data_IF_730473972861
#
_entry.id   IF_730473972861
#
_cell.length_a   1.000
_cell.length_b   1.000
_cell.length_c   1.000
_cell.angle_alpha   90.00
_cell.angle_beta   90.00
_cell.angle_gamma   90.00
#
_symmetry.space_group_name_H-M   'P 1'
#
loop_
_entity.id
_entity.type
_entity.pdbx_description
1 polymer ?
#
# COMPACT_ATOMS: atom_id res chain seq x y z
N UNK A 1 -36.41 -30.61 -3.36
CA UNK A 1 -36.38 -30.10 -4.74
C UNK A 1 -37.74 -28.67 -4.67
N UNK A 2 -38.58 -28.75 -3.20
CA UNK A 2 -39.13 -27.01 -2.78
C UNK A 2 -37.66 -26.19 -2.54
N UNK A 3 -37.09 -26.36 -1.73
CA UNK A 3 -35.74 -25.90 -1.45
C UNK A 3 -34.23 -25.21 -2.42
N UNK A 4 -34.81 -25.79 -3.37
CA UNK A 4 -33.66 -25.80 -4.94
C UNK A 4 -34.43 -24.77 -5.42
N UNK A 5 -35.75 -24.69 -5.73
CA UNK A 5 -36.52 -23.43 -6.02
C UNK A 5 -36.56 -22.27 -5.62
N UNK A 6 -36.67 -22.21 -4.27
CA UNK A 6 -36.78 -21.00 -2.70
C UNK A 6 -35.28 -20.62 -3.36
N UNK A 7 -34.28 -21.33 -2.96
CA UNK A 7 -32.34 -21.17 -3.43
C UNK A 7 -32.39 -20.32 -4.78
N UNK A 8 -32.91 -21.08 -5.90
CA UNK A 8 -32.96 -20.41 -7.45
C UNK A 8 -33.55 -18.93 -7.26
N UNK A 9 -34.35 -18.64 -6.31
CA UNK A 9 -35.36 -17.45 -6.21
C UNK A 9 -34.26 -16.07 -5.72
N UNK A 10 -33.63 -16.37 -4.66
CA UNK A 10 -33.18 -15.40 -3.77
C UNK A 10 -31.57 -15.51 -4.62
N UNK A 11 -31.36 -16.44 -5.74
CA UNK A 11 -29.83 -16.28 -6.67
C UNK A 11 -30.43 -15.55 -7.43
N UNK A 12 -31.23 -15.52 -7.74
CA UNK A 12 -32.00 -14.65 -9.13
C UNK A 12 -32.19 -13.23 -8.83
N UNK A 13 -32.86 -12.82 -7.73
CA UNK A 13 -32.72 -11.41 -7.06
C UNK A 13 -31.57 -10.85 -7.19
N UNK A 14 -30.78 -11.54 -6.11
CA UNK A 14 -29.33 -11.26 -6.10
C UNK A 14 -28.40 -10.58 -6.82
N UNK A 15 -28.52 -11.67 -8.18
CA UNK A 15 -27.93 -11.05 -9.03
C UNK A 15 -28.63 -9.86 -9.84
N UNK A 16 -30.21 -9.89 -9.95
CA UNK A 16 -30.56 -8.63 -10.59
C UNK A 16 -30.48 -7.52 -9.44
N UNK A 17 -30.34 -7.67 -8.36
CA UNK A 17 -29.91 -6.17 -7.71
C UNK A 17 -28.30 -6.02 -7.89
N UNK A 18 -27.40 -6.69 -7.72
CA UNK A 18 -25.96 -6.86 -8.10
C UNK A 18 -25.60 -5.98 -10.06
N UNK A 19 -26.38 -6.76 -10.71
CA UNK A 19 -26.85 -6.31 -11.89
C UNK A 19 -27.09 -5.02 -12.20
N UNK A 20 -28.18 -4.55 -11.47
CA UNK A 20 -28.46 -3.35 -11.48
C UNK A 20 -27.31 -2.06 -10.78
N UNK A 21 -26.72 -2.67 -10.02
CA UNK A 21 -25.82 -1.74 -9.33
C UNK A 21 -24.56 -1.53 -10.25
N UNK A 22 -24.58 -2.14 -11.40
CA UNK A 22 -23.14 -1.82 -12.31
C UNK A 22 -23.82 -0.78 -13.21
N UNK A 23 -22.58 -0.20 -13.56
CA UNK A 23 -23.11 1.14 -15.23
C UNK A 23 -22.81 0.69 -16.01
N UNK A 24 -24.01 0.16 -17.03
CA UNK A 24 -24.52 -0.56 -18.34
C UNK A 24 -22.82 -0.38 -19.47
N UNK A 25 -22.02 0.87 -19.21
CA UNK A 25 -20.68 1.09 -19.90
C UNK A 25 -20.02 -0.33 -19.77
N UNK A 26 -19.84 -0.21 -18.29
CA UNK A 26 -19.07 -1.76 -18.05
C UNK A 26 -19.42 -2.79 -18.18
N UNK A 27 -20.48 -3.12 -17.92
CA UNK A 27 -22.20 -4.46 -18.31
C UNK A 27 -21.24 -4.81 -19.58
N UNK A 28 -21.60 -3.72 -20.58
CA UNK A 28 -21.48 -4.17 -22.09
C UNK A 28 -20.08 -4.61 -22.54
N UNK A 29 -18.77 -3.83 -21.84
CA UNK A 29 -17.35 -4.43 -22.18
C UNK A 29 -16.98 -5.46 -21.55
N UNK A 30 -17.23 -5.66 -20.37
CA UNK A 30 -17.18 -7.43 -19.87
C UNK A 30 -17.73 -8.32 -20.05
N UNK A 31 -19.20 -7.89 -21.21
CA UNK A 31 -19.77 -9.37 -21.63
C UNK A 31 -18.96 -9.65 -23.03
N UNK A 32 -18.84 -8.38 -23.82
CA UNK A 32 -17.81 -8.77 -24.78
C UNK A 32 -16.34 -9.63 -24.64
N UNK A 33 -15.83 -9.09 -23.75
CA UNK A 33 -14.41 -9.95 -23.00
C UNK A 33 -14.87 -11.19 -22.72
N UNK A 34 -15.97 -11.38 -22.42
CA UNK A 34 -16.51 -12.73 -21.76
C UNK A 34 -17.04 -13.79 -22.77
N UNK A 35 -17.93 -13.21 -23.77
CA UNK A 35 -18.01 -14.02 -25.19
C UNK A 35 -17.16 -14.34 -25.49
N UNK A 36 -15.82 -13.46 -26.45
CA UNK A 36 -14.75 -13.22 -26.95
C UNK A 36 -13.81 -14.40 -26.39
N UNK A 37 -13.85 -14.57 -24.84
CA UNK A 37 -12.88 -15.71 -23.81
C UNK A 37 -13.89 -17.04 -24.28
N UNK A 38 -15.28 -17.13 -23.85
CA UNK A 38 -16.17 -18.07 -24.21
C UNK A 38 -15.86 -18.86 -25.38
N UNK A 39 -15.78 -18.44 -26.45
CA UNK A 39 -15.36 -18.48 -28.28
C UNK A 39 -14.01 -19.19 -28.69
N UNK A 40 -13.06 -18.98 -27.45
CA UNK A 40 -11.85 -19.37 -27.85
C UNK A 40 -11.08 -19.57 -26.28
N UNK A 41 -11.65 -20.36 -25.74
CA UNK A 41 -10.96 -20.77 -24.30
C UNK A 41 -9.76 -21.79 -24.33
N UNK A 42 -9.31 -22.16 -25.53
CA UNK A 42 -7.81 -22.93 -25.22
C UNK A 42 -7.05 -22.07 -26.06
N UNK A 43 -6.58 -20.86 -26.69
CA UNK A 43 -5.77 -19.89 -26.86
C UNK A 43 -4.76 -19.34 -26.41
N UNK A 44 -4.24 -19.61 -25.95
CA UNK A 44 -2.55 -18.51 -24.79
C UNK A 44 -2.65 -17.24 -24.84
N UNK A 45 -3.05 -16.88 -26.30
CA UNK A 45 -3.59 -15.45 -26.82
C UNK A 45 -4.62 -14.33 -26.19
N UNK A 46 -5.58 -15.32 -25.25
CA UNK A 46 -6.67 -14.76 -24.75
C UNK A 46 -6.61 -14.76 -23.58
N UNK A 47 -6.31 -13.56 -22.27
CA UNK A 47 -6.11 -13.77 -21.04
C UNK A 47 -7.73 -14.15 -20.38
N UNK A 48 -7.40 -14.84 -19.62
CA UNK A 48 -8.86 -15.35 -18.63
C UNK A 48 -9.42 -14.08 -18.20
N UNK A 49 -10.12 -13.93 -18.49
CA UNK A 49 -11.11 -13.17 -17.90
C UNK A 49 -11.66 -12.72 -16.43
N UNK A 50 -11.10 -13.79 -15.68
CA UNK A 50 -12.24 -14.94 -14.62
C UNK A 50 -11.23 -14.62 -13.62
N UNK A 51 -9.27 -14.32 -13.90
CA UNK A 51 -8.52 -14.28 -13.34
C UNK A 51 -8.63 -12.97 -13.15
N UNK A 52 -8.67 -12.59 -11.71
CA UNK A 52 -8.30 -10.96 -11.41
C UNK A 52 -7.59 -10.51 -12.11
N UNK A 53 -7.74 -9.32 -12.64
CA UNK A 53 -6.67 -8.27 -13.41
C UNK A 53 -6.43 -7.65 -12.33
N UNK A 54 -5.06 -8.19 -11.49
CA UNK A 54 -4.62 -7.08 -10.93
C UNK A 54 -3.63 -6.36 -11.08
N UNK A 55 -3.88 -5.35 -11.69
CA UNK A 55 -3.14 -3.88 -11.77
C UNK A 55 -3.02 -3.70 -10.30
N UNK A 56 -2.25 -4.75 -9.56
CA UNK A 56 -1.43 -4.43 -8.33
C UNK A 56 -0.20 -3.76 -8.79
N UNK A 57 0.00 -2.86 -9.15
CA UNK A 57 1.60 -2.16 -8.98
C UNK A 57 1.60 -2.68 -8.01
N UNK A 58 2.68 -3.19 -7.29
CA UNK A 58 3.10 -3.56 -5.83
C UNK A 58 4.29 -2.68 -6.02
N UNK A 59 5.11 -2.28 -4.51
CA UNK A 59 6.01 -1.63 -4.75
C UNK A 59 7.29 -2.35 -5.03
N UNK A 60 7.19 -3.46 -4.78
CA UNK A 60 8.22 -4.25 -5.62
C UNK A 60 8.58 -4.24 -6.82
N UNK A 61 6.95 -4.44 -7.50
CA UNK A 61 6.86 -4.42 -9.28
C UNK A 61 7.78 -2.73 -9.73
N UNK A 62 6.49 -1.49 -8.76
CA UNK A 62 7.51 -0.43 -9.63
C UNK A 62 8.73 -0.16 -8.83
N UNK A 63 9.42 -0.87 -7.70
CA UNK A 63 11.19 -0.57 -7.81
C UNK A 63 11.87 -1.32 -8.76
N UNK A 64 10.99 -2.55 -9.35
CA UNK A 64 11.18 -3.40 -10.40
C UNK A 64 11.63 -2.82 -12.24
N UNK A 65 10.55 -2.36 -12.40
CA UNK A 65 9.97 -1.51 -13.35
C UNK A 65 10.63 -0.01 -13.82
N UNK A 66 11.29 0.62 -12.35
CA UNK A 66 12.31 1.89 -11.99
C UNK A 66 13.65 1.66 -12.45
N UNK A 67 13.95 0.48 -11.91
CA UNK A 67 15.11 -0.50 -11.33
C UNK A 67 15.94 -1.06 -13.14
N UNK A 68 15.17 -1.02 -13.85
CA UNK A 68 15.27 -1.47 -15.45
C UNK A 68 15.02 -0.26 -16.14
N UNK A 69 14.73 0.93 -15.63
CA UNK A 69 15.01 2.19 -16.91
C UNK A 69 15.83 3.37 -16.20
N UNK A 70 16.49 3.14 -14.56
CA UNK A 70 17.69 3.51 -14.12
C UNK A 70 18.70 2.64 -13.75
N UNK A 71 19.51 3.57 -13.48
CA UNK A 71 21.01 3.07 -11.99
C UNK A 71 19.84 2.21 -10.78
N UNK A 72 20.19 1.40 -10.79
CA UNK A 72 20.33 0.61 -9.38
C UNK A 72 20.07 1.82 -8.09
N UNK A 73 21.67 2.23 -8.49
CA UNK A 73 22.40 3.35 -7.20
C UNK A 73 21.23 5.01 -6.96
N UNK A 74 20.40 5.02 -8.47
CA UNK A 74 19.69 6.41 -8.31
C UNK A 74 18.28 6.45 -7.34
N UNK A 75 17.52 5.04 -7.68
CA UNK A 75 16.75 4.37 -7.58
C UNK A 75 16.82 3.92 -5.97
N UNK A 76 17.67 3.77 -5.00
CA UNK A 76 17.96 3.34 -3.86
C UNK A 76 18.06 4.78 -3.01
N UNK A 77 18.99 5.59 -4.01
CA UNK A 77 18.82 7.17 -3.02
C UNK A 77 17.50 7.54 -3.16
N UNK A 78 16.35 7.46 -4.17
CA UNK A 78 15.28 8.14 -4.29
C UNK A 78 14.18 7.32 -3.27
N UNK A 79 14.35 6.16 -3.11
CA UNK A 79 13.22 5.63 -1.93
C UNK A 79 13.96 5.86 -0.57
N UNK A 80 15.41 5.82 -0.33
CA UNK A 80 16.10 6.07 0.77
C UNK A 80 15.74 7.99 1.53
N UNK A 81 15.58 8.79 0.76
CA UNK A 81 14.79 9.78 0.13
C UNK A 81 13.32 9.95 1.16
N UNK A 82 12.67 9.47 0.36
CA UNK A 82 11.06 9.11 0.77
C UNK A 82 10.78 8.93 2.19
N UNK A 83 12.24 7.38 2.27
CA UNK A 83 11.61 7.61 4.07
C UNK A 83 12.12 8.08 4.87
N UNK A 84 13.21 8.92 4.78
CA UNK A 84 13.03 10.34 5.48
C UNK A 84 13.08 10.99 5.81
N UNK A 85 11.77 11.05 4.70
CA UNK A 85 10.52 12.53 4.30
C UNK A 85 9.25 11.81 5.66
N UNK A 86 9.19 10.36 5.40
CA UNK A 86 8.48 10.01 6.32
C UNK A 86 9.06 10.11 7.77
N UNK A 87 10.27 9.90 8.09
CA UNK A 87 10.26 10.19 9.19
C UNK A 87 10.57 11.53 9.91
N UNK A 88 10.36 12.39 8.97
CA UNK A 88 10.72 13.77 9.31
C UNK A 88 8.84 13.98 9.57
N UNK A 89 7.83 13.59 8.98
CA UNK A 89 6.61 13.72 9.23
C UNK A 89 6.01 12.72 10.64
N UNK A 90 6.64 11.79 10.84
CA UNK A 90 6.05 11.18 11.99
C UNK A 90 6.93 11.90 13.27
N UNK A 91 8.40 12.04 13.17
CA UNK A 91 8.95 13.48 14.10
C UNK A 91 8.25 14.74 14.70
N UNK A 92 7.29 14.99 13.67
CA UNK A 92 6.56 16.41 13.58
C UNK A 92 5.19 15.44 14.93
N UNK A 93 5.08 14.71 14.12
CA UNK A 93 3.20 14.20 14.51
C UNK A 93 4.03 13.55 16.12
N UNK A 94 4.63 13.50 16.29
CA UNK A 94 5.43 12.97 17.96
C UNK A 94 5.67 14.46 18.72
N UNK A 95 6.30 15.73 18.19
CA UNK A 95 6.70 16.48 18.75
C UNK A 95 4.53 17.51 19.02
N UNK A 96 4.06 17.22 18.31
CA UNK A 96 2.94 17.96 18.32
C UNK A 96 1.95 16.97 19.79
N UNK A 97 2.16 15.97 19.51
CA UNK A 97 1.55 14.75 20.83
C UNK A 97 2.20 15.17 22.04
N UNK A 98 3.50 16.08 22.08
CA UNK A 98 3.76 15.85 23.40
C UNK A 98 3.05 17.03 24.24
N UNK A 99 2.56 17.93 23.73
CA UNK A 99 2.38 18.90 23.93
C UNK A 99 2.89 19.94 24.97
N UNK A 100 2.49 21.27 25.45
CA UNK A 100 2.89 21.57 26.90
C UNK A 100 3.43 21.30 28.07
N UNK A 101 3.04 19.94 28.00
CA UNK A 101 3.96 19.19 29.61
C UNK A 101 4.83 17.89 29.16
N UNK A 102 5.67 18.15 28.10
CA UNK A 102 6.61 17.24 27.92
C UNK A 102 7.53 17.14 28.89
N UNK A 103 8.12 15.88 29.67
CA UNK A 103 8.78 15.36 30.28
C UNK A 103 10.21 15.94 30.08
N UNK A 104 11.44 16.53 30.67
CA UNK A 104 12.26 16.79 30.23
C UNK A 104 12.94 15.28 29.47
N UNK A 105 12.82 14.13 29.88
CA UNK A 105 13.15 12.87 29.31
C UNK A 105 12.73 13.10 28.20
N UNK A 106 11.45 13.61 27.75
CA UNK A 106 11.01 13.15 26.47
C UNK A 106 11.52 13.93 25.38
N UNK A 107 11.51 15.33 25.88
CA UNK A 107 11.81 16.48 24.92
C UNK A 107 13.69 15.83 24.52
N UNK A 108 14.28 15.42 25.47
CA UNK A 108 15.44 14.73 25.49
C UNK A 108 15.17 13.40 24.53
N UNK A 109 14.91 12.88 24.84
CA UNK A 109 14.50 11.68 23.39
C UNK A 109 14.21 12.57 22.15
N UNK A 110 13.35 13.33 22.24
CA UNK A 110 12.97 14.01 20.70
C UNK A 110 13.75 14.55 20.23
N UNK A 111 15.00 15.06 21.06
CA UNK A 111 15.92 16.06 20.28
C UNK A 111 17.67 15.04 19.81
N UNK A 112 17.12 13.86 20.79
CA UNK A 112 17.95 12.83 20.10
C UNK A 112 17.69 12.25 18.52
N UNK A 113 16.64 12.32 18.38
CA UNK A 113 15.93 11.42 16.94
C UNK A 113 16.01 12.47 15.96
N UNK A 114 15.74 13.77 16.57
CA UNK A 114 15.86 15.22 15.61
C UNK A 114 17.37 14.91 15.02
N UNK A 115 18.57 14.97 15.70
CA UNK A 115 20.06 15.17 16.19
C UNK A 115 20.10 14.09 14.79
N UNK A 116 19.61 12.77 14.84
CA UNK A 116 20.10 11.43 14.61
C UNK A 116 19.48 11.54 13.22
N UNK A 117 18.33 12.27 12.82
CA UNK A 117 17.43 12.75 11.53
C UNK A 117 18.54 13.15 10.57
N UNK A 118 18.33 14.28 11.53
CA UNK A 118 19.55 15.59 10.39
C UNK A 118 20.54 15.10 10.23
N UNK A 119 21.79 13.90 10.71
CA UNK A 119 22.57 13.38 10.29
C UNK A 119 22.66 12.73 9.27
N UNK A 120 21.29 11.77 9.21
CA UNK A 120 20.70 11.08 8.07
C UNK A 120 20.56 11.75 6.86
N UNK A 121 20.12 13.08 7.20
CA UNK A 121 19.35 13.90 6.16
C UNK A 121 20.76 14.11 5.23
N UNK A 122 22.11 14.74 6.26
CA UNK A 122 23.50 15.70 5.91
C UNK A 122 23.90 14.40 4.98
N UNK A 123 24.09 13.10 5.20
CA UNK A 123 24.62 11.95 4.55
C UNK A 123 24.06 11.52 3.55
N UNK A 124 23.09 11.74 3.31
CA UNK A 124 21.79 11.52 1.92
C UNK A 124 21.97 12.48 1.10
N UNK A 125 21.82 14.14 1.22
CA UNK A 125 22.27 15.23 0.79
C UNK A 125 24.06 14.94 -0.30
N UNK A 126 24.99 14.83 0.88
CA UNK A 126 25.79 14.40 0.63
C UNK A 126 26.14 13.00 -0.91
N UNK A 127 25.53 12.03 -0.74
CA UNK A 127 25.02 10.91 -1.80
C UNK A 127 24.34 11.52 -3.56
N UNK A 128 23.80 12.42 -2.90
CA UNK A 128 22.65 13.36 -3.48
C UNK A 128 24.06 13.87 -4.51
N UNK A 129 24.81 14.79 -4.15
CA UNK A 129 25.78 15.17 -4.85
C UNK A 129 26.53 14.19 -5.56
N UNK A 130 26.82 13.15 -5.19
CA UNK A 130 27.66 12.13 -6.19
C UNK A 130 26.81 12.00 -7.15
N UNK A 131 25.39 11.88 -7.05
CA UNK A 131 24.95 11.26 -8.32
C UNK A 131 23.99 12.55 -9.31
N UNK A 132 23.87 13.14 -8.76
CA UNK A 132 22.84 14.65 -9.06
C UNK A 132 23.51 15.71 -9.04
N UNK A 133 24.99 16.33 -9.46
CA UNK A 133 25.92 17.60 -8.54
C UNK A 133 25.02 18.67 -9.35
N UNK A 134 24.26 18.86 -10.27
CA UNK A 134 22.99 20.25 -10.60
C UNK A 134 22.15 20.26 -9.52
N UNK A 135 22.41 19.55 -8.16
CA UNK A 135 21.27 19.66 -7.59
C UNK A 135 22.27 20.44 -6.00
N UNK A 136 23.69 20.39 -5.76
CA UNK A 136 23.83 20.87 -4.69
C UNK A 136 24.12 22.41 -5.23
N UNK A 137 23.34 23.19 -5.82
CA UNK A 137 23.46 24.78 -6.47
C UNK A 137 21.82 25.09 -5.57
N UNK A 138 21.45 24.23 -5.28
CA UNK A 138 19.81 24.22 -5.01
C UNK A 138 19.74 23.97 -3.65
N UNK A 139 20.48 22.89 -3.05
CA UNK A 139 21.16 23.08 -1.54
C UNK A 139 21.86 23.89 -0.62
N UNK A 140 22.58 24.41 -1.44
CA UNK A 140 22.91 25.62 -0.81
C UNK A 140 22.43 27.09 -0.98
N UNK A 141 21.30 27.15 -1.40
CA UNK A 141 20.28 27.83 -1.69
C UNK A 141 19.10 27.76 -0.76
N UNK A 142 18.61 26.48 -0.44
CA UNK A 142 17.72 26.46 0.92
C UNK A 142 18.81 26.06 2.39
N UNK A 143 19.72 25.89 2.26
CA UNK A 143 20.65 25.71 3.55
C UNK A 143 21.23 27.36 4.38
N UNK A 144 21.12 28.43 2.95
CA UNK A 144 20.93 29.72 2.84
C UNK A 144 19.73 30.60 3.95
N UNK A 145 18.79 29.66 3.93
CA UNK A 145 17.79 30.07 4.51
C UNK A 145 17.38 28.91 6.04
N UNK A 146 17.88 29.46 7.16
CA UNK A 146 18.07 29.04 8.65
C UNK A 146 16.65 28.41 8.95
N UNK A 147 17.05 26.94 8.52
CA UNK A 147 16.11 26.08 8.86
C UNK A 147 16.61 25.71 10.28
N UNK A 148 16.16 25.87 11.55
CA UNK A 148 16.62 25.52 12.85
C UNK A 148 16.38 24.47 13.30
N UNK A 149 15.30 23.43 12.38
CA UNK A 149 14.49 22.47 12.47
C UNK A 149 14.60 21.43 11.36
N UNK A 150 15.18 20.27 11.67
CA UNK A 150 15.71 19.31 10.05
C UNK A 150 14.09 18.82 9.84
N UNK A 151 12.95 19.10 10.54
CA UNK A 151 11.72 19.10 9.76
C UNK A 151 11.49 20.05 8.92
N UNK A 152 12.05 20.54 8.78
CA UNK A 152 11.72 21.78 7.24
C UNK A 152 12.62 21.74 6.29
N UNK A 153 13.21 20.79 6.12
CA UNK A 153 14.30 20.20 4.98
C UNK A 153 13.43 20.27 3.71
N UNK A 154 13.54 21.13 3.20
CA UNK A 154 12.58 20.14 2.01
C UNK A 154 13.22 19.63 0.99
N UNK A 155 13.21 18.01 0.65
CA UNK A 155 14.17 17.08 -0.31
C UNK A 155 13.02 17.38 -1.73
N UNK A 156 13.79 18.40 -2.38
CA UNK A 156 13.51 18.42 -3.33
C UNK A 156 12.30 17.89 -4.42
N UNK A 157 11.77 18.95 -4.92
CA UNK A 157 10.48 18.80 -5.58
C UNK A 157 10.32 18.63 -7.49
N UNK A 158 11.45 18.82 -7.81
CA UNK A 158 11.37 19.30 -9.52
C UNK A 158 11.55 17.92 -10.07
N UNK A 159 12.10 16.99 -10.47
CA UNK A 159 12.82 16.23 -11.29
C UNK A 159 12.10 14.49 -10.36
N UNK A 160 11.59 14.66 -9.39
CA UNK A 160 11.28 13.35 -8.81
C UNK A 160 9.86 13.05 -8.40
N UNK A 161 8.88 14.25 -8.68
CA UNK A 161 7.61 14.15 -8.62
C UNK A 161 6.91 13.08 -9.43
N UNK A 162 6.98 12.88 -10.43
CA UNK A 162 6.26 11.37 -11.42
C UNK A 162 6.35 10.09 -10.65
N UNK A 163 7.98 9.53 -10.42
CA UNK A 163 8.42 8.68 -10.08
C UNK A 163 8.47 8.49 -8.26
N UNK A 164 8.26 9.22 -7.75
CA UNK A 164 7.32 10.28 -6.07
C UNK A 164 6.37 9.38 -6.39
N UNK A 165 5.19 10.20 -7.37
CA UNK A 165 4.04 9.74 -7.14
C UNK A 165 3.68 8.44 -7.56
N UNK A 166 4.47 7.38 -8.51
CA UNK A 166 4.35 6.12 -8.76
C UNK A 166 4.45 5.34 -7.24
N UNK A 167 5.48 5.86 -6.92
CA UNK A 167 6.05 4.81 -5.55
C UNK A 167 5.38 4.86 -4.37
N UNK A 168 4.24 6.41 -4.11
CA UNK A 168 3.48 6.45 -3.31
C UNK A 168 1.91 6.16 -3.57
N UNK A 169 1.89 5.65 -4.52
CA UNK A 169 0.31 5.45 -5.58
C UNK A 169 0.71 4.03 -4.88
N UNK A 170 1.85 2.85 -5.23
CA UNK A 170 2.02 1.61 -4.88
C UNK A 170 1.93 1.68 -3.60
N UNK A 171 2.66 1.92 -2.96
CA UNK A 171 2.57 1.71 -1.34
C UNK A 171 1.15 2.40 -0.76
N UNK A 172 0.12 2.97 -1.32
CA UNK A 172 -0.62 3.23 -0.84
C UNK A 172 -1.77 1.67 -1.06
N UNK A 173 -1.83 1.09 -2.70
CA UNK A 173 -2.20 -0.39 -2.77
C UNK A 173 -1.82 -1.22 -1.04
N UNK A 174 -0.20 -1.42 -1.52
CA UNK A 174 0.44 -2.10 -0.63
C UNK A 174 -0.54 -2.60 0.73
N UNK A 175 -0.29 -0.87 1.30
CA UNK A 175 -1.14 -0.77 2.71
C UNK A 175 -2.47 -1.02 2.62
N UNK A 176 -3.17 -0.64 1.60
CA UNK A 176 -4.98 -0.59 1.67
C UNK A 176 -4.93 -2.43 1.59
N UNK A 177 -4.29 -3.55 0.93
CA UNK A 177 -4.01 -5.18 0.38
C UNK A 177 -3.91 -5.24 1.73
N UNK A 178 -2.88 -5.19 2.27
CA UNK A 178 -2.63 -5.46 3.82
C UNK A 178 -4.14 -5.26 4.68
N UNK A 179 -4.21 -3.90 5.06
CA UNK A 179 -5.47 -3.84 5.26
C UNK A 179 -6.85 -4.53 5.14
N UNK A 180 -6.97 -5.05 3.98
CA UNK A 180 -8.07 -5.61 3.53
C UNK A 180 -7.41 -7.20 3.87
N UNK A 181 -6.66 -7.88 4.12
CA UNK A 181 -5.84 -9.25 4.25
C UNK A 181 -6.59 -9.29 6.05
N UNK A 182 -5.76 -7.89 6.49
CA UNK A 182 -6.16 -8.35 7.98
C UNK A 182 -7.74 -8.29 8.54
N UNK A 183 -8.18 -7.01 7.89
CA UNK A 183 -10.06 -7.14 7.73
C UNK A 183 -10.25 -8.66 7.54
N UNK A 184 -9.91 -9.37 6.39
CA UNK A 184 -10.24 -10.55 6.14
C UNK A 184 -10.28 -11.83 7.01
N UNK A 185 -9.16 -11.64 7.68
CA UNK A 185 -8.91 -12.62 8.43
C UNK A 185 -9.33 -12.53 9.94
N UNK A 186 -9.65 -11.11 10.64
CA UNK A 186 -11.02 -11.10 11.25
C UNK A 186 -12.36 -11.35 11.53
N UNK A 187 -12.58 -11.10 10.64
CA UNK A 187 -13.94 -11.64 9.56
C UNK A 187 -13.89 -12.68 9.88
N UNK A 188 -12.85 -13.49 9.13
CA UNK A 188 -13.39 -15.17 9.09
C UNK A 188 -12.77 -15.71 10.74
N UNK A 189 -12.11 -15.15 11.49
CA UNK A 189 -12.15 -15.57 12.68
C UNK A 189 -13.12 -15.32 13.87
N UNK A 190 -14.25 -14.30 13.28
CA UNK A 190 -15.68 -13.72 14.14
C UNK A 190 -16.49 -14.87 13.72
N UNK A 191 -16.45 -14.93 12.38
CA UNK A 191 -17.71 -15.76 11.82
C UNK A 191 -17.33 -17.14 12.49
N UNK A 192 -16.14 -17.78 12.35
CA UNK A 192 -15.69 -19.06 12.77
C UNK A 192 -16.24 -18.91 14.12
N UNK A 193 -15.51 -18.34 15.26
CA UNK A 193 -15.84 -18.42 16.58
C UNK A 193 -17.55 -18.12 16.96
N UNK A 194 -17.95 -17.23 16.10
CA UNK A 194 -19.51 -17.36 16.09
C UNK A 194 -20.27 -18.71 15.87
N UNK A 195 -19.92 -18.65 14.51
CA UNK A 195 -20.79 -20.76 13.96
C UNK A 195 -20.18 -21.85 14.85
N UNK A 196 -18.84 -21.82 15.20
CA UNK A 196 -17.64 -23.14 15.43
C UNK A 196 -17.78 -23.25 17.37
N UNK A 197 -17.63 -22.01 17.92
CA UNK A 197 -17.22 -21.65 19.62
C UNK A 197 -18.66 -21.67 20.19
N UNK A 198 -19.47 -21.01 19.96
CA UNK A 198 -20.62 -21.45 20.53
C UNK A 198 -21.88 -22.59 20.42
N UNK A 199 -21.41 -23.32 21.55
CA UNK A 199 -22.02 -24.08 22.34
C UNK A 199 -21.02 -25.76 22.22
N UNK A 200 -20.09 -25.73 21.79
CA UNK A 200 -19.28 -26.90 21.58
C UNK A 200 -18.36 -27.42 23.13
N UNK A 201 -19.46 -28.21 23.40
CA UNK A 201 -18.77 -29.27 24.54
C UNK A 201 -17.20 -29.70 24.32
N UNK A 202 -16.59 -30.31 24.90
CA UNK A 202 -15.37 -30.65 24.59
C UNK A 202 -15.06 -31.82 23.74
N UNK A 203 -14.71 -31.61 22.35
CA UNK A 203 -14.60 -32.75 21.70
C UNK A 203 -13.95 -31.69 20.28
N UNK A 204 -13.22 -32.37 20.67
CA UNK A 204 -12.40 -33.24 18.89
C UNK A 204 -12.19 -33.12 17.60
N UNK A 205 -13.31 -32.01 17.23
CA UNK A 205 -13.68 -32.14 15.35
C UNK A 205 -12.51 -30.61 14.92
N UNK A 206 -13.00 -29.20 16.17
CA UNK A 206 -12.32 -28.23 15.66
C UNK A 206 -10.84 -28.02 14.42
N UNK A 207 -10.05 -29.32 15.17
CA UNK A 207 -8.63 -29.18 15.01
C UNK A 207 -8.32 -29.41 13.28
N UNK A 208 -9.62 -30.27 12.95
CA UNK A 208 -9.63 -30.47 11.16
C UNK A 208 -10.08 -29.34 10.05
N UNK A 209 -9.94 -28.35 10.94
CA UNK A 209 -10.64 -27.18 10.16
C UNK A 209 -9.64 -26.18 9.81
N UNK A 210 -8.31 -26.04 10.22
CA UNK A 210 -7.29 -25.08 10.63
C UNK A 210 -6.46 -25.93 9.57
N UNK A 211 -6.46 -27.34 9.42
CA UNK A 211 -5.63 -27.94 8.66
C UNK A 211 -5.78 -27.38 6.48
N UNK A 212 -6.61 -26.92 6.61
CA UNK A 212 -7.25 -26.44 4.85
C UNK A 212 -6.27 -25.26 4.34
N UNK A 213 -5.61 -24.54 5.21
CA UNK A 213 -5.34 -23.16 4.35
C UNK A 213 -3.50 -23.39 4.71
N UNK A 214 -2.31 -25.20 4.06
CA UNK A 214 -1.67 -24.52 3.94
C UNK A 214 -1.55 -24.67 2.48
#
# INVERSE_FOLDING_TARGET
MKDTLAEKATHELAFEEFDAAITPKYRSVWLAEMEAWEENTNYVSIPNVLKAKSMAITQAGAQLTLAELESEELHVLIASGIDLEEEQRRLCNIAELMGLHATDTQKGSLMQMWNSLRRRIDMWQCAQVLYLPVIQGLINQTARKDHENAECIKLCDLCLQDNKWELCYAQTHDALEELRQCLHIHYSLLTFKREWMCGQGANTRAQNALTWFH
#
